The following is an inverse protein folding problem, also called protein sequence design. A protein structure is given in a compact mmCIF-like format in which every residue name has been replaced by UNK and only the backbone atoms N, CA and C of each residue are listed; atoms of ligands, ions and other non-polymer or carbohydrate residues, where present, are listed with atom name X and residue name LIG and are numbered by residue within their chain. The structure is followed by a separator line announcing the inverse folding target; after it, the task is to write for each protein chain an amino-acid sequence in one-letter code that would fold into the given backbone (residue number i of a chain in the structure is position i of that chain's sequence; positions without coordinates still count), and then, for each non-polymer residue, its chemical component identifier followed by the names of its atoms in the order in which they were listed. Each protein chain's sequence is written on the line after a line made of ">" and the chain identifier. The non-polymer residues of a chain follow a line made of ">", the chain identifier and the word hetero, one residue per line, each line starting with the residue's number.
data_IF_433235983863
#
_entry.id   IF_433235983863
#
_cell.length_a   1.000
_cell.length_b   1.000
_cell.length_c   1.000
_cell.angle_alpha   90.00
_cell.angle_beta   90.00
_cell.angle_gamma   90.00
#
_symmetry.space_group_name_H-M   'P 1'
#
loop_
_entity.id
_entity.type
_entity.pdbx_description
1 polymer ?
#
# COMPACT_ATOMS: atom_id res chain seq x y z
N UNK A 1 61.83 -5.32 24.22
CA UNK A 1 61.00 -4.19 24.56
C UNK A 1 59.93 -4.40 24.31
N UNK A 2 59.21 -4.37 24.80
CA UNK A 2 57.95 -5.45 25.23
C UNK A 2 57.03 -4.22 25.06
N UNK A 3 56.23 -3.74 24.28
CA UNK A 3 54.79 -2.86 24.11
C UNK A 3 53.60 -2.87 25.03
N UNK A 4 53.26 -2.12 25.53
CA UNK A 4 52.62 -1.85 27.11
C UNK A 4 51.00 -2.92 25.69
N UNK A 5 50.79 -3.55 26.44
CA UNK A 5 49.51 -4.90 26.23
C UNK A 5 48.13 -3.45 26.32
N UNK A 6 48.35 -2.50 27.06
CA UNK A 6 47.03 -2.16 26.35
C UNK A 6 46.99 -1.06 25.86
N UNK A 7 48.12 -0.44 24.90
CA UNK A 7 48.08 -0.16 23.49
C UNK A 7 47.30 -0.88 22.56
N UNK A 8 47.70 -1.64 22.25
CA UNK A 8 47.09 -2.94 21.25
C UNK A 8 45.52 -2.98 21.49
N UNK A 9 45.14 -2.84 22.64
CA UNK A 9 43.76 -3.27 23.16
C UNK A 9 43.10 -1.78 22.27
N UNK A 10 43.48 -1.13 22.77
CA UNK A 10 42.71 0.47 22.27
C UNK A 10 42.53 0.47 20.98
N UNK A 11 43.45 0.19 20.07
CA UNK A 11 43.23 0.03 18.90
C UNK A 11 42.77 -0.67 18.51
N UNK A 12 42.77 -2.03 18.62
CA UNK A 12 41.63 -2.73 17.66
C UNK A 12 40.43 -2.38 18.05
N UNK A 13 39.88 -1.94 19.29
CA UNK A 13 38.32 -1.06 19.03
C UNK A 13 38.52 -0.09 18.46
N UNK A 14 39.55 0.95 18.24
CA UNK A 14 39.19 1.41 17.56
C UNK A 14 38.71 1.30 15.61
N UNK A 15 39.72 0.18 15.67
CA UNK A 15 39.42 -0.58 14.07
C UNK A 15 38.05 -1.34 14.00
N UNK A 16 37.59 -1.56 14.79
CA UNK A 16 36.13 -2.44 14.93
C UNK A 16 35.33 -1.07 15.08
N UNK A 17 35.41 -0.10 15.92
CA UNK A 17 34.74 0.77 15.30
C UNK A 17 34.34 1.55 14.32
N UNK A 18 35.76 1.63 13.39
CA UNK A 18 35.90 2.09 11.74
C UNK A 18 35.57 1.23 11.25
N UNK A 19 35.66 -0.18 11.32
CA UNK A 19 34.84 -1.55 10.41
C UNK A 19 33.44 -0.96 10.34
N UNK A 20 32.76 -1.02 11.55
CA UNK A 20 31.34 -0.96 11.95
C UNK A 20 30.94 0.50 11.24
N UNK A 21 31.37 1.68 11.29
CA UNK A 21 31.14 2.25 10.73
C UNK A 21 31.13 2.69 9.40
N UNK A 22 32.22 2.10 8.28
CA UNK A 22 32.23 2.18 7.10
C UNK A 22 30.98 0.72 6.95
N UNK A 23 30.33 -0.13 7.40
CA UNK A 23 29.51 -1.00 7.12
C UNK A 23 28.29 -0.40 7.29
N UNK A 24 28.01 0.12 8.11
CA UNK A 24 26.66 1.07 8.13
C UNK A 24 26.49 2.21 7.17
N UNK A 25 27.71 2.95 7.34
CA UNK A 25 27.82 4.10 6.27
C UNK A 25 27.70 3.62 4.92
N UNK A 26 28.11 2.58 4.09
CA UNK A 26 27.74 1.90 3.35
C UNK A 26 26.67 1.39 2.74
N UNK A 27 26.12 0.78 3.69
CA UNK A 27 24.96 0.13 3.71
C UNK A 27 23.81 1.33 3.38
N UNK A 28 24.01 2.02 4.34
CA UNK A 28 23.12 3.78 4.40
C UNK A 28 23.45 4.27 2.98
N UNK A 29 24.03 4.24 2.42
CA UNK A 29 24.42 5.19 0.75
C UNK A 29 23.82 4.44 -0.13
N UNK A 30 24.02 3.03 -0.06
CA UNK A 30 23.62 2.18 -1.20
C UNK A 30 21.85 2.22 -1.07
N UNK A 31 21.72 2.03 0.32
CA UNK A 31 20.01 1.88 0.30
C UNK A 31 19.66 3.30 -0.39
N UNK A 32 20.00 4.80 0.57
CA UNK A 32 19.76 5.89 -0.10
C UNK A 32 19.67 5.96 -1.71
N UNK A 33 20.70 5.61 -1.91
CA UNK A 33 20.58 5.71 -3.59
C UNK A 33 19.70 4.52 -4.32
N UNK A 34 19.04 3.76 -3.67
CA UNK A 34 18.33 2.81 -4.48
C UNK A 34 17.59 3.96 -5.08
N UNK A 35 17.30 3.58 -6.66
CA UNK A 35 16.09 4.32 -7.18
C UNK A 35 14.38 4.19 -7.03
N UNK A 36 13.52 4.82 -6.70
CA UNK A 36 12.35 4.20 -6.27
C UNK A 36 12.15 3.37 -7.60
N UNK A 37 10.88 2.03 -6.58
CA UNK A 37 10.95 1.07 -7.66
C UNK A 37 9.74 1.78 -8.68
N UNK A 38 10.01 1.37 -9.89
CA UNK A 38 8.93 1.91 -10.83
C UNK A 38 7.52 1.94 -10.68
N UNK A 39 6.66 2.87 -10.60
CA UNK A 39 5.82 2.77 -10.56
C UNK A 39 4.60 1.17 -11.29
N UNK A 40 3.69 0.51 -10.25
CA UNK A 40 3.39 -0.73 -10.85
C UNK A 40 3.32 -0.37 -12.34
N UNK A 41 3.03 -1.33 -13.53
CA UNK A 41 2.60 -1.21 -14.83
C UNK A 41 1.34 -2.13 -14.65
N UNK A 42 0.66 -2.20 -13.73
CA UNK A 42 -0.35 -2.85 -13.45
C UNK A 42 -1.30 -1.57 -12.80
N UNK A 43 -2.33 -1.45 -13.39
CA UNK A 43 -3.20 -0.18 -12.92
C UNK A 43 -4.66 -0.22 -13.70
N UNK A 44 -5.32 -0.41 -12.20
CA UNK A 44 -6.69 0.25 -12.65
C UNK A 44 -6.73 1.06 -12.52
N UNK A 45 -7.73 1.64 -13.50
CA UNK A 45 -7.99 3.15 -13.55
C UNK A 45 -9.55 3.06 -13.64
N UNK A 46 -9.81 4.52 -12.92
CA UNK A 46 -11.25 4.45 -12.29
C UNK A 46 -11.96 5.83 -11.97
N UNK A 47 -12.94 5.89 -13.05
CA UNK A 47 -13.55 7.27 -13.43
C UNK A 47 -13.78 7.99 -11.98
N UNK A 48 -13.08 9.10 -12.26
CA UNK A 48 -13.78 10.28 -11.41
C UNK A 48 -15.32 9.85 -10.17
N UNK A 49 -14.93 9.74 -8.98
CA UNK A 49 -15.74 9.64 -8.23
C UNK A 49 -17.49 10.39 -8.39
N UNK A 50 -18.19 10.18 -8.33
CA UNK A 50 -19.97 11.04 -8.42
C UNK A 50 -20.47 10.81 -6.77
N UNK A 51 -20.90 12.38 -6.54
CA UNK A 51 -21.36 12.10 -4.94
C UNK A 51 -23.34 12.56 -5.10
N UNK A 52 -23.83 12.17 -4.49
CA UNK A 52 -25.31 12.50 -4.85
C UNK A 52 -25.51 12.04 -3.71
N UNK A 53 -26.53 12.82 -2.60
CA UNK A 53 -27.20 12.38 -1.79
C UNK A 53 -26.22 11.97 -0.46
N UNK A 54 -25.31 11.62 -0.57
CA UNK A 54 -23.94 11.19 0.39
C UNK A 54 -23.56 9.88 -0.05
N UNK A 55 -23.97 9.39 -0.88
CA UNK A 55 -24.08 8.39 -1.86
C UNK A 55 -22.46 8.25 -2.90
N UNK A 56 -21.72 7.46 -2.88
CA UNK A 56 -20.47 8.03 -4.22
C UNK A 56 -20.69 6.83 -5.06
N UNK A 57 -20.36 6.94 -6.33
CA UNK A 57 -20.18 6.35 -7.04
C UNK A 57 -19.09 6.25 -8.48
N UNK A 58 -18.48 5.35 -8.93
CA UNK A 58 -17.61 5.40 -9.20
C UNK A 58 -16.91 3.42 -10.20
N UNK A 59 -16.50 4.40 -11.71
CA UNK A 59 -16.82 2.97 -12.35
C UNK A 59 -14.93 2.51 -12.42
N UNK A 60 -14.65 0.95 -13.13
CA UNK A 60 -13.13 0.93 -13.77
C UNK A 60 -12.92 1.04 -14.78
N UNK A 61 -12.66 2.11 -15.62
CA UNK A 61 -12.74 2.91 -16.26
C UNK A 61 -11.28 1.63 -17.78
N UNK A 62 -10.19 1.06 -16.77
CA UNK A 62 -9.38 0.41 -17.62
C UNK A 62 -8.29 -0.71 -16.55
N UNK A 63 -8.25 -1.13 -17.46
CA UNK A 63 -7.32 -2.58 -16.13
C UNK A 63 -6.10 -2.83 -17.32
N UNK A 64 -4.91 -2.49 -16.50
CA UNK A 64 -3.75 -3.04 -18.10
C UNK A 64 -3.42 -4.66 -17.38
N UNK A 65 -3.23 -5.55 -18.33
CA UNK A 65 -2.85 -6.94 -17.70
C UNK A 65 -3.72 -7.53 -16.97
N UNK A 66 -5.03 -7.11 -16.98
CA UNK A 66 -6.23 -8.29 -16.12
C UNK A 66 -7.01 -8.90 -16.77
N UNK A 67 -8.02 -10.01 -16.23
CA UNK A 67 -8.42 -9.22 -15.10
C UNK A 67 -8.13 -9.40 -13.96
N UNK A 68 -8.36 -8.89 -13.00
CA UNK A 68 -7.71 -9.13 -11.30
C UNK A 68 -8.81 -10.13 -10.48
N UNK A 69 -8.92 -11.60 -9.85
CA UNK A 69 -9.75 -11.79 -8.83
C UNK A 69 -9.84 -10.95 -7.39
N UNK A 70 -11.43 -10.67 -7.39
CA UNK A 70 -11.76 -9.56 -6.43
C UNK A 70 -10.86 -10.00 -4.68
N UNK A 71 -11.00 -11.17 -4.73
CA UNK A 71 -10.13 -11.24 -3.53
C UNK A 71 -8.85 -11.17 -3.29
N UNK A 72 -8.17 -10.55 -4.17
CA UNK A 72 -6.83 -9.78 -4.15
C UNK A 72 -6.73 -8.54 -3.85
N UNK A 73 -7.93 -8.44 -3.66
CA UNK A 73 -8.18 -6.51 -3.29
C UNK A 73 -8.75 -6.10 -1.78
N UNK A 74 -8.30 -5.13 -1.29
CA UNK A 74 -8.00 -4.50 0.15
C UNK A 74 -9.21 -3.00 -0.12
N UNK A 75 -9.86 -2.63 0.62
CA UNK A 75 -9.91 -1.31 0.29
C UNK A 75 -9.68 -0.56 1.71
N UNK A 76 -9.19 0.75 0.93
CA UNK A 76 -8.95 1.63 2.81
C UNK A 76 -10.12 3.28 1.83
N UNK A 77 -10.69 3.24 2.68
CA UNK A 77 -11.65 4.58 3.04
C UNK A 77 -11.23 5.73 3.28
N UNK A 78 -10.93 6.77 2.73
CA UNK A 78 -10.77 7.97 3.64
C UNK A 78 -11.55 9.11 3.28
N UNK A 79 -12.50 9.24 4.48
CA UNK A 79 -13.54 10.79 4.29
C UNK A 79 -12.65 11.76 5.43
N UNK A 80 -12.65 12.89 4.64
CA UNK A 80 -12.03 14.29 5.51
C UNK A 80 -10.44 14.08 6.30
N UNK A 81 -9.99 13.18 5.64
CA UNK A 81 -8.45 12.62 6.08
C UNK A 81 -8.39 11.80 7.18
N UNK A 82 -9.89 11.15 7.85
CA UNK A 82 -9.82 10.13 8.54
C UNK A 82 -10.16 8.66 7.87
N UNK A 83 -9.01 7.41 7.67
CA UNK A 83 -8.75 6.43 7.36
C UNK A 83 -9.72 5.32 7.93
N UNK A 84 -10.38 4.67 7.59
CA UNK A 84 -10.61 2.93 7.76
C UNK A 84 -10.26 1.92 6.49
N UNK A 85 -9.70 0.79 7.45
CA UNK A 85 -9.21 0.02 6.52
C UNK A 85 -7.61 -0.01 7.29
N UNK A 86 -7.25 -1.56 6.17
CA UNK A 86 -7.27 -2.43 5.43
C UNK A 86 -8.90 -3.05 5.47
N UNK A 87 -9.74 -3.50 4.61
CA UNK A 87 -10.76 -4.51 4.15
C UNK A 87 -10.45 -4.78 3.38
N UNK A 88 -11.32 -6.29 3.39
CA UNK A 88 -11.29 -7.46 1.93
C UNK A 88 -12.67 -6.69 1.33
N UNK A 89 -12.30 -6.95 -0.14
CA UNK A 89 -13.38 -6.31 -1.12
C UNK A 89 -14.76 -7.85 -1.14
N UNK A 90 -15.60 -7.33 -0.57
CA UNK A 90 -16.92 -7.90 -0.45
C UNK A 90 -16.89 -8.71 -1.96
N UNK A 91 -17.66 -9.94 -2.08
CA UNK A 91 -18.37 -10.82 -3.38
C UNK A 91 -18.97 -9.78 -4.10
N UNK A 92 -18.98 -9.57 -5.37
CA UNK A 92 -20.36 -9.35 -5.82
C UNK A 92 -21.84 -8.80 -5.53
N UNK A 93 -21.94 -7.72 -5.65
CA UNK A 93 -23.11 -7.28 -4.87
C UNK A 93 -23.16 -7.36 -3.27
N UNK A 94 -22.36 -7.65 -2.42
CA UNK A 94 -22.15 -7.71 -0.84
C UNK A 94 -21.53 -6.16 -0.32
N UNK A 95 -22.52 -6.15 0.30
CA UNK A 95 -21.88 -4.76 1.78
C UNK A 95 -20.62 -4.71 2.51
N UNK A 96 -19.45 -4.50 1.57
CA UNK A 96 -18.10 -4.32 2.86
C UNK A 96 -18.22 -3.58 4.21
N UNK A 97 -18.46 -3.72 4.79
CA UNK A 97 -18.38 -2.49 6.27
C UNK A 97 -17.18 -1.69 6.74
N UNK A 98 -16.77 -0.48 6.61
CA UNK A 98 -16.06 0.35 7.44
C UNK A 98 -16.22 0.90 7.98
N UNK A 99 -15.82 1.02 9.52
CA UNK A 99 -15.98 1.91 10.40
C UNK A 99 -14.68 3.16 10.45
N UNK A 100 -15.32 4.84 10.44
CA UNK A 100 -14.23 5.68 10.52
C UNK A 100 -15.35 6.35 11.81
N UNK A 101 -14.39 6.68 13.26
CA UNK A 101 -15.17 6.76 13.95
C UNK A 101 -16.22 6.80 14.48
N UNK A 102 -17.63 7.15 14.79
CA UNK A 102 -18.70 6.83 14.89
C UNK A 102 -19.72 6.11 13.61
N UNK A 103 -18.99 6.35 12.48
CA UNK A 103 -19.72 6.45 11.09
C UNK A 103 -19.21 4.54 10.54
N UNK A 104 -20.32 4.23 10.40
CA UNK A 104 -20.17 2.93 9.14
C UNK A 104 -20.88 2.96 7.80
N UNK A 105 -19.59 3.01 7.03
CA UNK A 105 -20.01 3.33 5.52
C UNK A 105 -19.74 1.43 5.15
N UNK A 106 -20.41 1.57 3.68
CA UNK A 106 -20.89 0.64 3.17
C UNK A 106 -19.93 0.66 1.68
N UNK A 107 -19.21 -0.29 1.70
CA UNK A 107 -18.52 -0.29 0.03
C UNK A 107 -19.46 -1.87 -0.91
N UNK A 108 -19.78 -1.30 -1.65
CA UNK A 108 -20.35 -2.70 -2.38
C UNK A 108 -20.19 -2.75 -3.61
N UNK A 109 -19.19 -3.82 -4.46
CA UNK A 109 -18.39 -3.86 -6.08
C UNK A 109 -19.91 -4.64 -6.38
N UNK A 110 -19.63 -4.29 -7.96
CA UNK A 110 -21.05 -4.44 -8.71
C UNK A 110 -19.85 -5.16 -9.59
N UNK A 111 -19.81 -6.47 -10.31
CA UNK A 111 -19.36 -7.19 -10.83
C UNK A 111 -20.03 -7.34 -12.52
N UNK A 112 -20.05 -6.38 -13.31
CA UNK A 112 -20.82 -6.67 -14.48
C UNK A 112 -20.87 -7.82 -15.59
N UNK A 113 -19.64 -8.49 -16.09
CA UNK A 113 -19.87 -9.08 -16.30
C UNK A 113 -20.09 -10.66 -15.66
N UNK A 114 -19.89 -10.49 -14.53
CA UNK A 114 -19.87 -11.76 -13.55
C UNK A 114 -18.81 -12.58 -13.67
N UNK A 115 -17.64 -12.61 -14.02
CA UNK A 115 -16.59 -13.32 -14.18
C UNK A 115 -15.67 -13.27 -12.44
N UNK A 116 -16.28 -12.65 -11.88
CA UNK A 116 -15.56 -12.72 -10.41
C UNK A 116 -14.37 -12.15 -10.40
N UNK A 117 -14.01 -10.96 -11.22
CA UNK A 117 -12.63 -10.21 -10.89
C UNK A 117 -12.91 -8.54 -11.21
N UNK A 118 -12.12 -7.90 -10.75
CA UNK A 118 -12.21 -6.56 -10.88
C UNK A 118 -12.12 -6.18 -12.26
N UNK A 119 -13.02 -5.83 -13.34
CA UNK A 119 -12.56 -5.50 -14.47
C UNK A 119 -13.20 -3.91 -15.08
N UNK A 120 -12.97 -4.02 -16.55
CA UNK A 120 -13.55 -2.69 -17.18
C UNK A 120 -15.44 -2.96 -16.95
N UNK A 121 -15.85 -1.94 -16.82
CA UNK A 121 -17.40 -1.75 -16.65
C UNK A 121 -17.97 -2.17 -15.22
N UNK A 122 -16.79 -2.88 -14.22
CA UNK A 122 -17.16 -2.77 -13.04
C UNK A 122 -17.76 -1.57 -12.55
N UNK A 123 -18.61 -1.75 -11.09
CA UNK A 123 -19.04 -0.03 -10.20
C UNK A 123 -18.93 -0.35 -9.34
N UNK A 124 -18.32 0.22 -8.46
CA UNK A 124 -18.50 0.44 -6.68
C UNK A 124 -19.79 2.00 -6.12
N UNK A 125 -20.08 1.51 -5.40
CA UNK A 125 -20.79 2.28 -4.66
C UNK A 125 -20.68 2.00 -3.17
N UNK A 126 -20.23 3.54 -2.77
CA UNK A 126 -20.17 3.57 -1.37
C UNK A 126 -21.37 4.71 -0.77
N UNK A 127 -21.66 4.35 0.48
CA UNK A 127 -22.51 5.24 1.18
C UNK A 127 -22.55 4.86 2.74
N UNK A 128 -22.98 6.04 3.08
CA UNK A 128 -22.76 6.19 5.05
C UNK A 128 -23.04 7.52 5.55
#
# INVERSE_FOLDING_TARGET
>A
MSLPRNISHRWFLVCVFVGIGLVIGTSFILYSLQPSPPPPTDNLVFSPATLVNGNTTFAVQNVSHGPYIFSGFHIRLVVNNFAGGPVALGRNNSATRIVIGTTAYRVVWIDADGDGAVGVSDSFFVSG
#
